data_IF_460261174803
#
_entry.id   IF_460261174803
#
_cell.length_a   1.000
_cell.length_b   1.000
_cell.length_c   1.000
_cell.angle_alpha   90.00
_cell.angle_beta   90.00
_cell.angle_gamma   90.00
#
_symmetry.space_group_name_H-M   'P 1'
#
loop_
_entity.id
_entity.type
_entity.pdbx_description
1 polymer ?
#
# COMPACT_ATOMS: atom_id res chain seq x y z
N UNK A 1 -42.30 42.78 29.96
CA UNK A 1 -41.65 42.76 28.58
C UNK A 1 -40.82 41.79 28.77
N UNK A 2 -40.94 40.64 28.78
CA UNK A 2 -39.87 39.56 27.68
C UNK A 2 -38.70 39.00 28.23
N UNK A 3 -38.53 37.71 29.09
CA UNK A 3 -37.53 36.94 29.35
C UNK A 3 -36.85 36.54 27.93
N UNK A 4 -35.66 35.76 27.83
CA UNK A 4 -35.25 34.99 26.85
C UNK A 4 -34.32 35.46 25.65
N UNK A 5 -33.44 35.36 26.06
CA UNK A 5 -32.17 34.58 24.32
C UNK A 5 -30.73 34.38 25.26
N UNK A 6 -30.92 32.76 25.58
CA UNK A 6 -29.83 32.29 25.95
C UNK A 6 -29.56 31.59 24.33
N UNK A 7 -28.64 32.04 23.88
CA UNK A 7 -28.06 31.30 22.65
C UNK A 7 -26.72 30.35 22.89
N UNK A 8 -27.81 28.94 22.66
CA UNK A 8 -27.68 28.01 22.46
C UNK A 8 -26.68 27.32 21.68
N UNK A 9 -24.91 27.57 21.88
CA UNK A 9 -23.96 27.33 20.66
C UNK A 9 -23.90 25.56 20.87
N UNK A 10 -25.11 24.82 19.76
CA UNK A 10 -24.80 24.01 19.72
C UNK A 10 -22.92 23.34 18.75
N UNK A 11 -22.11 22.76 19.67
CA UNK A 11 -21.18 22.26 19.15
C UNK A 11 -21.57 21.12 18.71
N UNK A 12 -22.02 21.00 17.19
CA UNK A 12 -21.58 19.83 16.21
C UNK A 12 -20.31 19.04 16.01
N UNK A 13 -20.25 18.41 17.17
CA UNK A 13 -19.19 17.72 16.96
C UNK A 13 -18.75 16.15 15.76
N UNK A 14 -18.08 16.98 15.09
CA UNK A 14 -17.69 15.74 13.55
C UNK A 14 -17.27 14.99 14.32
N UNK A 15 -17.74 13.53 14.66
CA UNK A 15 -17.35 12.42 14.91
C UNK A 15 -17.33 12.06 13.73
N UNK A 16 -15.89 12.11 13.42
CA UNK A 16 -14.93 11.56 11.96
C UNK A 16 -14.90 9.93 12.52
N UNK A 17 -16.19 9.18 12.43
CA UNK A 17 -16.02 7.89 12.64
C UNK A 17 -15.15 7.01 11.70
N UNK A 18 -14.21 6.90 11.96
CA UNK A 18 -12.90 6.29 10.85
C UNK A 18 -14.06 5.12 10.70
N UNK A 19 -14.43 4.72 10.03
CA UNK A 19 -15.10 3.19 9.40
C UNK A 19 -14.14 2.80 9.19
N UNK A 20 -13.51 2.04 9.00
CA UNK A 20 -12.28 1.29 7.86
C UNK A 20 -13.21 0.48 7.59
N UNK A 21 -12.76 1.01 5.53
CA UNK A 21 -13.72 1.11 4.74
C UNK A 21 -13.55 -0.96 4.89
N UNK A 22 -14.47 -1.63 4.13
CA UNK A 22 -14.64 -2.92 3.88
C UNK A 22 -13.37 -3.63 3.35
N UNK A 23 -12.62 -4.19 3.45
CA UNK A 23 -12.16 -4.87 2.50
C UNK A 23 -12.48 -5.32 1.60
N UNK A 24 -12.30 -5.00 0.36
CA UNK A 24 -12.80 -5.58 -1.05
C UNK A 24 -12.31 -6.80 -1.06
N UNK A 25 -13.38 -7.44 -1.90
CA UNK A 25 -13.62 -9.21 -1.86
C UNK A 25 -12.18 -9.62 -2.23
N UNK A 26 -11.32 -9.32 -2.99
CA UNK A 26 -10.38 -9.15 -3.86
C UNK A 26 -8.89 -9.27 -2.45
N UNK A 27 -9.58 -8.57 -1.43
CA UNK A 27 -8.49 -8.83 -0.86
C UNK A 27 -8.28 -9.84 0.22
N UNK A 28 -9.67 -10.39 0.22
CA UNK A 28 -9.58 -12.21 1.16
C UNK A 28 -8.93 -12.79 0.56
N UNK A 29 -8.72 -12.86 -0.81
CA UNK A 29 -8.27 -13.77 -1.97
C UNK A 29 -6.63 -13.88 -1.62
N UNK A 30 -6.19 -13.04 -1.36
CA UNK A 30 -4.55 -12.75 -1.26
C UNK A 30 -3.81 -12.32 -0.65
N UNK A 31 -2.81 -13.06 0.50
CA UNK A 31 -2.30 -12.63 1.21
C UNK A 31 -1.27 -11.19 1.50
N UNK A 32 -1.29 -10.50 0.26
CA UNK A 32 -0.41 -9.45 -0.41
C UNK A 32 -0.93 -8.47 -1.57
N UNK A 33 -1.33 -7.55 -1.29
CA UNK A 33 -2.73 -6.01 -2.34
C UNK A 33 -0.91 -5.38 -2.72
N UNK A 34 -0.61 -4.46 -3.43
CA UNK A 34 0.00 -3.51 -3.90
C UNK A 34 -1.61 -2.47 -4.56
N UNK A 35 -1.12 -1.35 -4.34
CA UNK A 35 -1.95 -0.12 -4.80
C UNK A 35 -0.78 0.95 -4.90
N UNK A 36 -0.91 1.35 -6.08
CA UNK A 36 0.29 2.24 -6.50
C UNK A 36 -0.62 3.66 -7.54
N UNK A 37 -0.92 4.63 -6.47
CA UNK A 37 -1.08 6.17 -6.65
C UNK A 37 0.22 7.30 -7.56
N UNK A 38 -0.42 7.72 -8.99
CA UNK A 38 0.66 8.73 -9.34
C UNK A 38 0.15 10.61 -8.68
N UNK A 39 0.56 10.54 -7.45
CA UNK A 39 -0.20 12.54 -6.98
C UNK A 39 0.04 13.60 -8.52
N UNK A 40 0.63 13.50 -9.14
CA UNK A 40 1.02 14.28 -9.85
C UNK A 40 -0.20 14.71 -10.95
N UNK A 41 -0.59 13.55 -11.41
CA UNK A 41 -1.71 13.48 -12.58
C UNK A 41 -2.89 12.78 -11.81
N UNK A 42 -3.35 12.33 -10.32
CA UNK A 42 -3.84 12.06 -9.81
C UNK A 42 -4.70 10.97 -10.31
N UNK A 43 -4.05 9.88 -10.85
CA UNK A 43 -4.27 8.83 -11.40
C UNK A 43 -3.87 7.36 -10.38
N UNK A 44 -4.37 6.01 -11.20
CA UNK A 44 -3.65 4.97 -10.88
C UNK A 44 -2.31 5.34 -11.47
N UNK A 45 -1.01 4.49 -10.97
CA UNK A 45 0.20 4.33 -11.80
C UNK A 45 0.10 3.00 -12.38
N UNK A 46 -0.04 2.73 -13.24
CA UNK A 46 0.22 0.86 -14.36
C UNK A 46 1.53 1.09 -14.46
N UNK A 47 1.50 0.13 -15.30
CA UNK A 47 2.74 -0.58 -15.90
C UNK A 47 4.30 0.16 -14.68
N UNK A 48 4.02 -0.07 -13.54
CA UNK A 48 4.99 -0.17 -12.67
C UNK A 48 5.53 -1.43 -12.67
N UNK A 49 6.85 -1.51 -12.62
CA UNK A 49 7.47 -3.13 -12.16
C UNK A 49 7.68 -3.53 -10.60
N UNK A 50 7.37 -3.99 -10.28
CA UNK A 50 7.48 -4.46 -8.80
C UNK A 50 7.54 -6.07 -8.28
N UNK A 51 8.97 -5.84 -7.67
CA UNK A 51 9.96 -7.35 -7.47
C UNK A 51 9.56 -7.38 -6.10
N UNK A 52 9.03 -8.55 -5.14
CA UNK A 52 8.69 -9.54 -4.27
C UNK A 52 10.31 -10.16 -3.77
N UNK A 53 10.83 -9.74 -2.81
CA UNK A 53 12.00 -10.31 -2.45
C UNK A 53 11.51 -11.17 -0.90
N UNK A 54 11.82 -11.91 -0.52
CA UNK A 54 12.17 -12.07 1.04
C UNK A 54 13.50 -12.47 1.04
N UNK A 55 14.08 -12.31 2.07
CA UNK A 55 15.38 -12.33 3.29
C UNK A 55 15.99 -13.74 3.48
N UNK A 56 17.12 -13.71 2.98
CA UNK A 56 17.25 -15.45 3.43
C UNK A 56 18.15 -15.26 4.93
N UNK A 57 18.06 -16.69 5.48
CA UNK A 57 19.06 -16.50 6.96
C UNK A 57 20.44 -16.18 6.52
N UNK A 58 21.17 -15.83 5.76
CA UNK A 58 22.50 -15.24 5.47
C UNK A 58 22.26 -13.73 5.06
N UNK A 59 20.67 -13.15 4.88
CA UNK A 59 20.38 -11.62 5.23
C UNK A 59 20.67 -11.51 3.64
N UNK A 60 20.64 -12.55 2.31
CA UNK A 60 20.71 -12.11 1.15
C UNK A 60 18.93 -12.10 1.12
N UNK A 61 19.09 -11.54 -0.11
CA UNK A 61 17.56 -11.16 -0.82
C UNK A 61 16.81 -12.04 -1.94
N UNK A 62 16.26 -12.86 -1.82
CA UNK A 62 15.42 -14.00 -2.74
C UNK A 62 14.33 -13.63 -3.30
N UNK A 63 14.53 -13.85 -4.62
CA UNK A 63 13.43 -12.93 -5.63
C UNK A 63 12.14 -14.02 -5.36
N UNK A 64 11.36 -13.99 -4.84
CA UNK A 64 9.86 -14.51 -4.90
C UNK A 64 9.16 -14.31 -6.01
N UNK A 65 8.91 -13.28 -6.67
CA UNK A 65 8.07 -12.88 -7.86
C UNK A 65 8.61 -11.56 -8.58
N UNK A 66 8.44 -11.10 -10.27
CA UNK A 66 7.87 -9.84 -10.42
C UNK A 66 6.95 -9.54 -11.43
N UNK A 67 6.07 -8.47 -10.95
CA UNK A 67 4.88 -8.41 -12.23
C UNK A 67 4.93 -6.75 -11.92
N UNK A 68 4.19 -6.46 -12.72
CA UNK A 68 3.56 -4.77 -13.33
C UNK A 68 2.54 -4.77 -12.77
N UNK A 69 2.11 -3.38 -12.00
CA UNK A 69 0.55 -2.55 -11.84
C UNK A 69 -0.37 -2.71 -13.22
N UNK A 70 -1.10 -3.38 -12.88
CA UNK A 70 -2.55 -3.18 -13.94
C UNK A 70 -3.27 -1.43 -14.22
N UNK A 71 -4.07 -1.12 -15.40
CA UNK A 71 -4.77 -0.22 -15.19
C UNK A 71 -4.89 0.70 -14.44
N UNK A 72 -5.59 -0.36 -13.29
CA UNK A 72 -6.16 0.02 -11.79
C UNK A 72 -5.14 0.67 -11.06
N UNK A 73 -3.58 0.55 -11.28
CA UNK A 73 -2.16 1.13 -10.36
C UNK A 73 -2.24 -0.34 -9.36
N UNK A 74 -2.68 -1.54 -9.52
CA UNK A 74 -2.68 -2.60 -8.57
C UNK A 74 -2.28 -3.73 -8.58
N UNK A 75 -1.95 -4.97 -7.96
CA UNK A 75 -1.12 -6.16 -8.25
C UNK A 75 -1.74 -6.71 -7.18
N UNK A 76 -3.28 -7.86 -7.00
CA UNK A 76 -3.53 -8.19 -6.52
C UNK A 76 -2.73 -9.68 -6.06
N UNK A 77 -2.03 -10.12 -7.18
CA UNK A 77 -1.52 -11.71 -7.06
C UNK A 77 0.06 -11.47 -7.06
N UNK A 78 0.62 -11.09 -6.32
CA UNK A 78 2.06 -11.25 -6.29
C UNK A 78 2.69 -12.54 -5.43
N UNK A 79 2.12 -13.08 -4.42
CA UNK A 79 1.92 -14.51 -3.79
C UNK A 79 0.97 -15.11 -3.12
N UNK A 80 1.68 -16.04 -2.95
CA UNK A 80 0.21 -17.00 -2.31
C UNK A 80 0.52 -17.21 -0.93
N UNK A 81 -0.93 -17.33 -0.26
CA UNK A 81 -0.74 -17.99 1.20
C UNK A 81 0.38 -18.68 1.81
N UNK A 82 0.63 -20.28 0.91
CA UNK A 82 1.43 -21.27 1.09
C UNK A 82 3.51 -20.93 0.82
N UNK A 83 3.53 -19.34 -0.22
CA UNK A 83 4.58 -18.62 -0.27
C UNK A 83 4.97 -17.71 0.71
N UNK A 84 4.07 -17.11 1.47
CA UNK A 84 3.98 -16.10 2.14
C UNK A 84 4.13 -16.52 3.86
N UNK A 85 4.96 -17.23 3.95
CA UNK A 85 5.41 -17.33 5.07
C UNK A 85 5.74 -16.00 6.46
N UNK A 86 5.88 -16.90 7.24
CA UNK A 86 6.89 -16.00 8.45
C UNK A 86 7.94 -15.56 7.75
N UNK A 87 8.66 -14.14 8.16
CA UNK A 87 9.51 -13.44 7.57
C UNK A 87 10.15 -12.40 7.04
N UNK A 88 10.93 -11.65 6.66
CA UNK A 88 11.27 -10.49 6.39
C UNK A 88 11.32 -10.01 4.79
N UNK A 89 10.01 -9.45 4.02
CA UNK A 89 9.89 -9.21 2.56
C UNK A 89 9.99 -7.91 2.10
N UNK A 90 10.60 -7.68 0.95
CA UNK A 90 10.79 -6.27 0.46
C UNK A 90 10.08 -6.55 -0.81
N UNK A 91 9.46 -4.86 -0.96
CA UNK A 91 8.75 -4.65 -2.40
C UNK A 91 9.95 -3.49 -3.14
N UNK A 92 10.69 -3.72 -4.05
CA UNK A 92 11.37 -2.62 -4.91
C UNK A 92 10.03 -2.53 -6.10
N UNK A 93 9.76 -1.51 -5.80
CA UNK A 93 8.98 -0.78 -7.35
C UNK A 93 9.51 0.03 -8.08
N UNK A 94 9.54 0.15 -9.62
CA UNK A 94 10.69 0.59 -10.43
C UNK A 94 9.75 2.17 -11.07
N UNK A 95 10.22 3.21 -9.52
CA UNK A 95 9.64 4.20 -9.86
C UNK A 95 10.14 5.28 -10.51
N UNK A 96 11.66 4.91 -11.02
CA UNK A 96 12.40 5.40 -12.07
C UNK A 96 12.15 5.41 -13.54
N UNK A 97 11.91 4.04 -14.13
CA UNK A 97 11.41 3.87 -15.45
C UNK A 97 10.20 4.55 -15.78
N UNK A 98 9.21 4.47 -14.84
CA UNK A 98 8.00 4.95 -14.61
C UNK A 98 8.06 6.36 -14.30
N UNK A 99 8.86 7.33 -13.46
CA UNK A 99 8.29 8.78 -14.26
C UNK A 99 9.63 9.29 -15.87
N UNK A 100 10.86 8.26 -16.01
CA UNK A 100 11.37 8.30 -17.50
C UNK A 100 10.66 8.43 -18.47
N UNK A 101 9.54 6.91 -18.36
CA UNK A 101 8.78 6.60 -19.57
C UNK A 101 7.39 7.93 -19.82
N UNK A 102 7.43 9.03 -19.05
CA UNK A 102 6.42 10.54 -18.69
C UNK A 102 7.68 11.23 -19.08
N UNK A 103 8.53 11.29 -19.41
CA UNK A 103 9.40 12.73 -19.79
C UNK A 103 10.56 13.17 -18.39
N UNK A 104 10.05 12.31 -17.26
CA UNK A 104 10.55 13.27 -15.87
C UNK A 104 11.62 12.74 -15.54
N UNK A 105 12.53 13.23 -14.89
CA UNK A 105 13.64 13.14 -14.42
C UNK A 105 13.24 12.80 -13.02
N UNK A 106 13.02 11.81 -12.35
CA UNK A 106 12.88 10.86 -10.72
C UNK A 106 13.87 11.66 -10.04
N UNK A 107 13.97 11.37 -8.87
CA UNK A 107 15.00 11.53 -7.84
C UNK A 107 15.56 10.24 -7.05
N UNK A 108 14.24 9.35 -6.81
CA UNK A 108 14.75 7.99 -6.36
C UNK A 108 15.25 7.10 -7.49
N UNK A 109 15.62 6.23 -7.84
CA UNK A 109 15.91 5.29 -8.44
C UNK A 109 15.18 4.29 -8.31
N UNK A 110 14.24 3.97 -7.21
CA UNK A 110 13.17 2.90 -6.78
C UNK A 110 12.67 3.02 -5.91
N UNK A 111 11.70 2.76 -5.41
CA UNK A 111 10.86 3.11 -4.15
C UNK A 111 10.93 1.48 -3.63
N UNK A 112 11.46 1.15 -2.59
CA UNK A 112 11.34 -0.07 -1.69
C UNK A 112 10.94 0.09 -0.27
N UNK A 113 9.72 -1.24 0.25
CA UNK A 113 9.03 -1.19 0.76
C UNK A 113 9.54 -2.44 1.80
N UNK A 114 10.13 -2.46 2.58
CA UNK A 114 11.18 -3.51 3.97
C UNK A 114 9.61 -3.74 4.63
N UNK A 115 9.39 -5.07 5.21
CA UNK A 115 8.78 -5.07 6.37
C UNK A 115 8.46 -6.65 6.81
N UNK A 116 8.62 -6.94 8.06
CA UNK A 116 8.37 -8.37 8.57
C UNK A 116 6.69 -8.62 8.39
N UNK A 117 6.80 -10.30 8.33
CA UNK A 117 5.16 -10.70 7.68
C UNK A 117 4.83 -11.95 8.56
N UNK A 118 3.54 -11.71 9.17
CA UNK A 118 3.16 -13.37 9.61
C UNK A 118 4.15 -14.07 10.87
N UNK A 119 4.57 -12.98 11.63
CA UNK A 119 5.47 -13.49 12.43
C UNK A 119 3.99 -13.95 13.73
N UNK A 120 2.96 -13.81 13.25
CA UNK A 120 1.88 -13.79 14.58
C UNK A 120 0.91 -14.30 13.88
N UNK A 121 0.74 -15.17 12.99
CA UNK A 121 -0.55 -16.20 12.18
C UNK A 121 -0.36 -14.84 10.83
N UNK A 122 -0.96 -16.06 9.87
CA UNK A 122 -1.56 -15.22 8.71
C UNK A 122 -2.24 -13.90 8.33
N UNK A 123 -1.40 -13.25 8.01
CA UNK A 123 -2.56 -11.49 7.63
C UNK A 123 -2.99 -11.15 5.94
N UNK A 124 -3.69 -10.39 6.19
CA UNK A 124 -3.49 -9.79 4.63
C UNK A 124 -2.96 -8.87 4.97
N UNK A 125 -2.35 -8.20 3.84
CA UNK A 125 -1.51 -7.02 4.01
C UNK A 125 -1.77 -6.13 2.49
N UNK A 126 -2.38 -4.93 2.69
CA UNK A 126 -2.28 -3.93 1.55
C UNK A 126 -1.16 -3.02 1.89
N UNK A 127 0.01 -2.87 1.08
CA UNK A 127 0.88 -1.60 0.60
C UNK A 127 0.33 -0.59 -0.40
N UNK A 128 -0.10 0.21 0.13
CA UNK A 128 -0.08 1.54 -0.84
C UNK A 128 0.67 2.54 -0.88
N UNK A 129 1.26 2.43 -1.95
CA UNK A 129 2.49 3.92 -2.29
C UNK A 129 2.09 5.27 -3.32
N UNK A 130 2.48 6.08 -2.76
CA UNK A 130 1.31 7.87 -3.50
C UNK A 130 3.62 8.39 -4.18
N UNK A 131 3.49 8.12 -5.18
CA UNK A 131 4.25 8.78 -6.33
C UNK A 131 4.17 10.55 -6.36
N UNK A 132 5.06 10.66 -5.84
CA UNK A 132 6.01 11.79 -6.90
C UNK A 132 7.16 11.87 -7.35
N UNK A 133 7.70 12.84 -8.25
CA UNK A 133 9.08 12.54 -8.86
C UNK A 133 9.96 12.72 -7.70
N UNK A 134 10.19 13.62 -7.08
CA UNK A 134 10.59 13.94 -5.63
C UNK A 134 10.47 13.43 -4.53
N UNK A 135 9.19 12.02 -4.60
CA UNK A 135 9.29 11.81 -3.45
C UNK A 135 7.92 10.67 -3.38
N UNK A 136 8.04 9.90 -2.36
CA UNK A 136 6.68 8.76 -2.39
C UNK A 136 6.57 8.75 -0.73
N UNK A 137 5.52 8.09 -0.83
CA UNK A 137 4.89 7.50 0.54
C UNK A 137 4.88 6.16 0.42
N UNK A 138 4.55 5.65 1.45
CA UNK A 138 4.04 4.23 2.34
C UNK A 138 3.35 4.12 3.00
N UNK A 139 2.44 3.29 2.59
CA UNK A 139 1.24 2.75 3.93
C UNK A 139 1.08 1.61 4.25
N UNK A 140 0.95 0.51 5.11
CA UNK A 140 0.83 -0.54 5.07
C UNK A 140 -1.18 -0.53 5.86
N UNK A 141 -2.17 -1.12 5.21
CA UNK A 141 -3.06 -1.72 5.80
C UNK A 141 -2.86 -2.90 6.35
N UNK A 142 -3.12 -4.08 7.15
CA UNK A 142 -2.72 -4.96 7.70
C UNK A 142 -4.11 -5.82 8.87
N UNK A 143 -4.74 -6.69 8.17
CA UNK A 143 -5.75 -7.80 8.74
C UNK A 143 -5.23 -8.19 10.27
N UNK A 144 -6.34 -8.38 11.25
CA UNK A 144 -6.47 -9.00 11.82
C UNK A 144 -5.64 -10.69 11.46
N UNK A 145 -4.76 -11.49 12.59
CA UNK A 145 -4.64 -13.16 12.07
C UNK A 145 -5.58 -13.40 11.38
N UNK A 146 -5.52 -14.20 10.73
CA UNK A 146 -6.79 -15.37 10.16
C UNK A 146 -5.97 -17.09 10.77
N UNK A 147 -6.78 -17.05 11.69
CA UNK A 147 -6.91 -18.72 12.20
C UNK A 147 -6.78 -19.76 11.52
#
# INVERSE_FOLDING_TARGET
MAFHSVFLVFLAGLVLCSEAAPSDPLDAKHPLFVKVVDSVRGSPAPNIAVKLYKEDADGSWTLLNSKQTNDKGVLPELTTKEQFVAGLYKLELDTASYWKSMGLNPFHHHADVVFPANDAGNRHYTIAVVLSPFSYSTTAVVSEPVE
#
